data_IF_317556085445
#
_entry.id   IF_317556085445
#
_cell.length_a   1.000
_cell.length_b   1.000
_cell.length_c   1.000
_cell.angle_alpha   90.00
_cell.angle_beta   90.00
_cell.angle_gamma   90.00
#
_symmetry.space_group_name_H-M   'P 1'
#
loop_
_entity.id
_entity.type
_entity.pdbx_description
1 polymer ?
#
# COMPACT_ATOMS: atom_id res chain seq x y z
N UNK A 1 7.80 1.82 -0.92
CA UNK A 1 9.07 0.77 -0.16
C UNK A 1 10.14 1.02 -0.66
N UNK A 2 10.85 0.72 -1.37
CA UNK A 2 11.79 0.92 -2.08
C UNK A 2 12.54 1.94 -2.14
N UNK A 3 12.09 3.42 -1.60
CA UNK A 3 12.52 4.57 -1.97
C UNK A 3 13.05 4.86 -0.26
N UNK A 4 12.39 4.08 0.43
CA UNK A 4 12.24 4.63 1.89
C UNK A 4 13.48 4.39 2.56
N UNK A 5 14.21 3.62 2.07
CA UNK A 5 15.36 2.97 3.17
C UNK A 5 16.41 3.72 4.11
N UNK A 6 16.35 5.19 3.48
CA UNK A 6 17.09 6.22 4.53
C UNK A 6 16.31 6.48 5.47
N UNK A 7 14.87 6.38 5.68
CA UNK A 7 14.15 6.42 6.95
C UNK A 7 14.84 5.76 8.03
N UNK A 8 15.19 6.35 9.07
CA UNK A 8 15.55 5.53 10.59
C UNK A 8 13.99 4.91 11.33
N UNK A 9 13.13 5.48 11.27
CA UNK A 9 12.13 4.75 11.90
C UNK A 9 11.28 3.98 11.18
N UNK A 10 10.56 2.96 12.09
CA UNK A 10 9.44 2.02 11.01
C UNK A 10 8.14 2.85 10.94
N UNK A 11 7.85 3.87 11.57
CA UNK A 11 6.66 4.63 11.58
C UNK A 11 6.79 5.50 10.51
N UNK A 12 7.79 6.04 10.40
CA UNK A 12 8.41 7.36 8.64
C UNK A 12 8.26 6.27 7.72
N UNK A 13 8.74 5.39 7.39
CA UNK A 13 8.70 4.09 6.43
C UNK A 13 7.26 3.76 6.23
N UNK A 14 6.54 3.53 6.93
CA UNK A 14 5.00 3.04 7.17
C UNK A 14 4.35 4.18 6.36
N UNK A 15 4.68 5.79 6.90
CA UNK A 15 3.99 7.00 6.64
C UNK A 15 4.46 7.27 5.14
N UNK A 16 5.28 6.97 4.85
CA UNK A 16 5.81 7.34 3.27
C UNK A 16 5.21 6.28 2.14
N UNK A 17 5.18 4.68 2.66
CA UNK A 17 4.39 3.95 2.31
C UNK A 17 2.53 4.41 1.63
N UNK A 18 1.77 4.71 2.94
CA UNK A 18 0.83 4.74 3.09
C UNK A 18 0.82 6.01 2.31
N UNK A 19 1.28 7.36 2.14
CA UNK A 19 1.34 8.61 0.87
C UNK A 19 1.16 8.51 -0.16
N UNK A 20 2.16 7.50 -0.71
CA UNK A 20 2.32 6.97 -2.16
C UNK A 20 1.80 6.26 -2.70
N UNK A 21 1.40 4.77 -1.90
CA UNK A 21 0.27 3.97 -2.53
C UNK A 21 -1.33 4.57 -1.90
N UNK A 22 -1.51 4.94 -1.02
CA UNK A 22 -2.68 5.29 -0.45
C UNK A 22 -3.16 6.24 -1.37
N UNK A 23 -2.85 7.38 -1.59
CA UNK A 23 -2.90 8.32 -2.95
C UNK A 23 -3.79 7.41 -4.09
N UNK A 24 -3.19 6.73 -4.12
CA UNK A 24 -3.30 5.32 -5.71
C UNK A 24 -4.98 4.91 -5.28
N UNK A 25 -4.89 4.27 -4.32
CA UNK A 25 -6.30 3.43 -3.68
C UNK A 25 -7.35 4.38 -3.16
N UNK A 26 -6.70 5.79 -2.12
CA UNK A 26 -7.97 6.12 -2.30
C UNK A 26 -8.92 6.94 -3.81
N UNK A 27 -7.85 7.11 -4.42
CA UNK A 27 -8.45 7.39 -6.09
C UNK A 27 -9.33 6.74 -6.76
N UNK A 28 -8.97 5.07 -6.92
CA UNK A 28 -9.40 4.03 -7.28
C UNK A 28 -10.75 3.94 -6.77
N UNK A 29 -10.57 3.87 -5.40
CA UNK A 29 -11.94 4.07 -4.15
C UNK A 29 -12.84 4.94 -4.45
N UNK A 30 -12.14 6.37 -4.77
CA UNK A 30 -13.38 7.37 -5.25
C UNK A 30 -14.47 7.28 -6.39
N UNK A 31 -13.18 7.25 -7.38
CA UNK A 31 -13.71 7.08 -8.97
C UNK A 31 -15.15 5.61 -8.78
N UNK A 32 -15.06 4.64 -7.73
CA UNK A 32 -15.93 3.60 -7.85
C UNK A 32 -17.06 4.01 -7.02
N UNK A 33 -16.79 4.72 -5.95
CA UNK A 33 -17.80 5.36 -4.95
C UNK A 33 -18.55 6.38 -5.64
N UNK A 34 -18.06 7.29 -7.08
CA UNK A 34 -18.90 7.80 -7.63
C UNK A 34 -19.57 7.23 -8.47
N UNK A 35 -19.40 6.21 -9.53
CA UNK A 35 -19.86 5.36 -10.37
C UNK A 35 -20.92 4.92 -9.75
N UNK A 36 -20.53 4.38 -7.91
CA UNK A 36 -21.38 3.76 -7.12
C UNK A 36 -22.88 4.93 -7.13
N UNK A 37 -22.76 5.90 -6.87
CA UNK A 37 -23.16 7.57 -6.99
C UNK A 37 -24.32 8.00 -7.85
N UNK A 38 -23.77 7.53 -9.08
CA UNK A 38 -24.45 8.20 -10.12
C UNK A 38 -25.62 6.55 -10.32
N UNK A 39 -25.49 5.58 -10.17
CA UNK A 39 -26.03 4.52 -10.13
C UNK A 39 -27.35 5.17 -8.98
N UNK A 40 -27.73 5.32 -7.97
CA UNK A 40 -28.40 6.47 -7.20
C UNK A 40 -29.13 7.58 -7.56
N UNK A 41 -28.92 8.55 -9.02
CA UNK A 41 -29.51 9.13 -9.35
C UNK A 41 -30.70 8.22 -10.77
N UNK A 42 -31.10 6.89 -10.76
CA UNK A 42 -31.38 6.41 -11.32
C UNK A 42 -32.47 5.72 -10.46
N UNK A 43 -33.76 6.14 -10.79
CA UNK A 43 -35.14 6.05 -10.43
C UNK A 43 -35.35 4.18 -10.52
N UNK A 44 -34.97 3.56 -10.70
CA UNK A 44 -34.81 2.36 -10.99
C UNK A 44 -34.36 1.32 -9.03
N UNK A 45 -35.69 0.90 -8.81
CA UNK A 45 -35.58 0.36 -7.29
C UNK A 45 -34.21 -0.68 -7.32
N UNK A 46 -34.41 -1.62 -8.21
CA UNK A 46 -32.79 -2.45 -8.32
C UNK A 46 -31.48 -1.81 -8.50
N UNK A 47 -31.86 -0.89 -9.12
CA UNK A 47 -29.71 -0.43 -8.78
C UNK A 47 -29.61 0.23 -8.13
N UNK A 48 -30.58 0.61 -6.82
CA UNK A 48 -30.58 1.57 -5.37
C UNK A 48 -29.87 0.71 -4.54
N UNK A 49 -30.83 -0.97 -4.24
CA UNK A 49 -30.17 -1.83 -3.47
C UNK A 49 -28.61 -2.36 -4.13
N UNK A 50 -28.26 -2.32 -5.03
CA UNK A 50 -27.31 -3.06 -5.94
C UNK A 50 -26.17 -1.72 -5.66
N UNK A 51 -26.25 -0.18 -5.65
CA UNK A 51 -25.17 0.51 -5.35
C UNK A 51 -25.01 0.67 -3.92
N UNK A 52 -26.26 0.59 -3.02
CA UNK A 52 -26.12 0.86 -1.47
C UNK A 52 -24.84 -0.07 -0.91
N UNK A 53 -24.98 -1.79 -1.37
CA UNK A 53 -23.77 -2.44 -1.06
C UNK A 53 -22.55 -2.41 -2.05
N UNK A 54 -22.29 -1.73 -2.76
CA UNK A 54 -21.71 -1.33 -3.78
C UNK A 54 -20.78 -0.17 -2.58
N UNK A 55 -21.43 0.80 -2.77
CA UNK A 55 -20.92 1.61 -1.90
C UNK A 55 -20.27 1.32 -0.13
N UNK A 56 -20.77 0.62 0.33
CA UNK A 56 -20.66 0.39 1.55
C UNK A 56 -19.21 -0.90 1.30
N UNK A 57 -19.83 -1.38 0.74
CA UNK A 57 -18.17 -2.08 0.31
C UNK A 57 -16.82 -1.63 0.22
N UNK A 58 -16.97 -0.77 -0.64
CA UNK A 58 -16.01 -0.11 -0.92
C UNK A 58 -15.29 0.56 0.40
N UNK A 59 -16.26 1.11 0.78
CA UNK A 59 -16.13 1.98 2.57
C UNK A 59 -15.25 1.19 3.19
N UNK A 60 -15.92 -0.24 3.37
CA UNK A 60 -15.28 -0.75 4.34
C UNK A 60 -14.25 -1.13 3.59
N UNK A 61 -13.85 -1.78 2.45
CA UNK A 61 -12.92 -2.41 1.75
C UNK A 61 -11.59 -0.98 1.76
N UNK A 62 -12.26 -0.28 1.97
CA UNK A 62 -10.61 0.97 1.93
C UNK A 62 -9.97 1.13 3.25
N UNK A 63 -11.45 1.54 4.50
CA UNK A 63 -11.16 1.38 5.82
C UNK A 63 -10.30 0.38 5.96
N UNK A 64 -10.49 -1.08 5.96
CA UNK A 64 -9.99 -2.02 5.88
C UNK A 64 -8.85 -2.08 5.61
N UNK A 65 -8.46 -1.99 4.32
CA UNK A 65 -7.22 -1.97 3.76
C UNK A 65 -6.58 -0.72 4.17
N UNK A 66 -6.50 0.38 4.35
CA UNK A 66 -5.42 1.12 4.68
C UNK A 66 -5.28 0.99 6.33
N UNK A 67 -5.85 0.55 7.39
CA UNK A 67 -6.12 0.36 8.80
C UNK A 67 -5.37 -0.87 9.08
N UNK A 68 -5.93 -2.05 7.93
CA UNK A 68 -4.94 -3.20 8.51
C UNK A 68 -3.47 -3.00 7.94
N UNK A 69 -3.15 -2.49 7.06
CA UNK A 69 -2.24 -2.10 6.16
C UNK A 69 -0.98 -1.63 7.46
N UNK A 70 -1.29 -0.45 7.37
CA UNK A 70 -0.70 0.60 8.90
C UNK A 70 -0.54 -0.30 10.13
N UNK A 71 -1.33 -0.92 10.40
CA UNK A 71 -1.34 -1.79 11.89
C UNK A 71 0.01 -2.86 11.34
N UNK A 72 -0.07 -3.63 9.89
CA UNK A 72 0.55 -4.44 9.33
C UNK A 72 2.11 -4.19 9.56
N UNK A 73 2.67 -3.01 8.88
CA UNK A 73 3.41 -2.42 8.71
C UNK A 73 4.00 -1.76 9.91
N UNK A 74 3.13 -1.18 10.91
CA UNK A 74 4.25 -0.77 12.40
C UNK A 74 4.43 -2.28 12.88
N UNK A 75 3.77 -3.66 13.22
CA UNK A 75 3.94 -4.67 13.13
C UNK A 75 5.06 -5.33 12.61
N UNK A 76 5.32 -5.95 11.48
CA UNK A 76 5.87 -6.72 10.62
C UNK A 76 6.73 -5.91 9.77
N UNK A 77 6.81 -4.38 9.91
CA UNK A 77 7.96 -3.55 9.76
C UNK A 77 9.64 -4.23 9.32
N UNK A 78 10.33 -4.71 8.50
CA UNK A 78 11.57 -5.14 8.79
C UNK A 78 12.13 -3.44 9.00
N UNK A 79 13.13 -3.59 10.09
CA UNK A 79 14.39 -2.44 10.14
C UNK A 79 15.27 -3.11 9.92
N UNK A 80 16.04 -2.72 8.46
CA UNK A 80 17.01 -3.06 8.20
C UNK A 80 16.59 -3.90 7.01
N UNK A 81 17.85 -4.82 6.62
CA UNK A 81 18.49 -5.41 5.24
C UNK A 81 17.99 -6.71 5.32
N UNK A 82 16.56 -7.20 6.13
CA UNK A 82 16.12 -8.24 5.97
C UNK A 82 15.41 -8.36 4.83
N UNK A 83 15.40 -9.78 4.11
CA UNK A 83 15.06 -10.35 2.77
C UNK A 83 15.81 -10.19 1.23
N UNK A 84 16.84 -9.75 1.49
CA UNK A 84 17.33 -9.45 0.52
C UNK A 84 17.87 -10.52 -0.25
N UNK A 85 17.27 -11.02 -1.42
CA UNK A 85 17.57 -12.00 -2.11
C UNK A 85 18.81 -12.09 -2.59
N UNK A 86 19.70 -10.55 -2.98
CA UNK A 86 20.87 -10.59 -3.38
C UNK A 86 21.71 -10.51 -2.63
N UNK A 87 21.67 -10.55 -1.44
CA UNK A 87 22.39 -11.16 -0.03
C UNK A 87 22.78 -11.91 -0.17
N UNK A 88 21.38 -13.02 0.27
CA UNK A 88 21.34 -14.35 0.19
C UNK A 88 21.83 -15.14 -1.23
N UNK A 89 21.97 -14.55 -1.95
CA UNK A 89 22.93 -14.82 -3.34
C UNK A 89 24.12 -14.83 -3.23
N UNK A 90 24.65 -13.76 -2.72
CA UNK A 90 26.21 -13.24 -2.55
C UNK A 90 26.98 -14.46 -1.67
N UNK A 91 25.72 -14.49 -0.40
CA UNK A 91 26.27 -15.37 0.67
C UNK A 91 26.52 -16.74 0.30
N UNK A 92 26.02 -16.63 -0.51
CA UNK A 92 26.04 -18.32 -1.39
C UNK A 92 27.50 -18.76 -2.73
N UNK A 93 27.60 -17.58 -2.97
CA UNK A 93 28.25 -17.64 -4.26
C UNK A 93 29.62 -17.11 -3.43
N UNK A 94 30.50 -17.25 -2.48
CA UNK A 94 31.55 -16.72 -1.78
C UNK A 94 32.66 -16.59 -2.29
N UNK A 95 32.95 -15.44 -3.15
CA UNK A 95 34.04 -15.65 -3.61
C UNK A 95 33.67 -14.12 -5.10
N UNK A 96 33.31 -12.50 -4.33
CA UNK A 96 33.82 -11.82 -4.92
C UNK A 96 33.37 -10.36 -4.38
N UNK A 97 34.35 -9.45 -3.99
CA UNK A 97 33.83 -8.17 -3.13
C UNK A 97 33.46 -6.87 -4.01
N UNK A 98 33.04 -6.11 -4.16
CA UNK A 98 32.58 -5.07 -2.86
C UNK A 98 31.75 -4.18 -3.60
N UNK A 99 30.85 -3.19 -2.77
CA UNK A 99 30.29 -1.74 -3.16
C UNK A 99 29.39 -1.83 -4.31
N UNK A 100 27.91 -1.95 -4.39
CA UNK A 100 27.37 -1.36 -4.86
C UNK A 100 26.58 -0.09 -4.20
N UNK A 101 26.97 0.87 -4.41
CA UNK A 101 26.24 2.06 -4.77
C UNK A 101 25.55 2.79 -3.54
N UNK A 102 25.74 4.30 -2.46
CA UNK A 102 26.71 4.96 -2.68
C UNK A 102 25.91 5.87 -4.27
N UNK A 103 24.63 5.86 -3.84
CA UNK A 103 23.91 7.20 -5.09
C UNK A 103 22.63 7.33 -4.69
N UNK A 104 22.16 8.18 -3.65
CA UNK A 104 21.37 9.48 -3.46
C UNK A 104 21.89 10.41 -2.60
N UNK A 105 22.79 11.22 -3.00
CA UNK A 105 23.17 12.55 -2.44
C UNK A 105 21.38 12.93 -3.12
#
# INVERSE_FOLDING_TARGET
YKEAWDQPSREEKTRYALTHMGATVIGGGLTTGLSGAVLFLCTLQFFTKMGTLLCWTILLSMAHALLFFMACCAVIGPTGNWGSWVYLGERLIGICKPAVHEHRQ
#
